data_IF_057983428392
#
_entry.id   IF_057983428392
#
_cell.length_a   1.000
_cell.length_b   1.000
_cell.length_c   1.000
_cell.angle_alpha   90.00
_cell.angle_beta   90.00
_cell.angle_gamma   90.00
#
_symmetry.space_group_name_H-M   'P 1'
#
loop_
_entity.id
_entity.type
_entity.pdbx_description
1 polymer ?
#
# COMPACT_ATOMS: atom_id res chain seq x y z
N UNK A 1 -7.27 -2.12 15.65
CA UNK A 1 -8.45 -1.54 15.27
C UNK A 1 -8.18 -2.11 13.60
N UNK A 2 -9.44 -2.66 13.65
CA UNK A 2 -9.75 -2.86 12.02
C UNK A 2 -10.47 -1.91 11.08
N UNK A 3 -9.81 -1.21 9.63
CA UNK A 3 -10.82 -0.53 9.39
C UNK A 3 -11.89 -1.34 8.77
N UNK A 4 -13.33 -0.48 8.51
CA UNK A 4 -14.27 -0.95 8.10
C UNK A 4 -14.46 -0.74 6.42
N UNK A 5 -14.79 -2.14 6.10
CA UNK A 5 -14.08 -2.58 4.60
C UNK A 5 -14.63 -1.46 3.60
N UNK A 6 -15.21 -1.07 4.08
CA UNK A 6 -16.37 0.11 2.77
C UNK A 6 -15.26 1.50 2.95
N UNK A 7 -14.11 1.79 3.84
CA UNK A 7 -13.24 2.61 4.07
C UNK A 7 -12.33 2.52 3.49
N UNK A 8 -11.99 1.31 2.77
CA UNK A 8 -10.48 0.92 2.08
C UNK A 8 -10.64 1.95 0.61
N UNK A 9 -9.08 2.28 0.60
CA UNK A 9 -9.06 2.86 -1.00
C UNK A 9 -8.28 1.44 -1.47
N UNK A 10 -8.99 1.70 -3.28
CA UNK A 10 -8.27 0.82 -4.29
C UNK A 10 -6.87 1.56 -4.89
N UNK A 11 -5.91 0.56 -4.77
CA UNK A 11 -4.65 1.35 -5.55
C UNK A 11 -5.12 0.67 -6.82
N UNK A 12 -4.37 1.22 -7.91
CA UNK A 12 -4.37 1.24 -9.12
C UNK A 12 -3.04 1.03 -9.55
N UNK A 13 -1.79 1.60 -8.63
CA UNK A 13 -0.48 1.30 -9.28
C UNK A 13 0.35 1.59 -8.27
N UNK A 14 1.30 0.75 -7.66
CA UNK A 14 2.36 0.65 -7.08
C UNK A 14 3.99 1.37 -7.91
N UNK A 15 4.76 1.81 -7.39
CA UNK A 15 5.95 1.85 -7.46
C UNK A 15 7.01 2.18 -6.81
N UNK A 16 7.21 1.16 -6.62
CA UNK A 16 8.71 1.13 -5.25
C UNK A 16 9.42 1.89 -5.47
N UNK A 17 10.26 2.55 -4.99
CA UNK A 17 11.39 3.61 -4.85
C UNK A 17 11.75 3.62 -6.58
N UNK A 18 10.86 4.55 -7.10
CA UNK A 18 10.64 5.30 -8.68
C UNK A 18 11.57 6.80 -7.88
N UNK A 19 11.26 7.21 -7.02
CA UNK A 19 12.70 8.28 -6.43
C UNK A 19 13.84 7.47 -5.57
N UNK A 20 14.62 7.99 -6.03
CA UNK A 20 15.85 7.80 -4.50
C UNK A 20 15.30 7.59 -2.66
N UNK A 21 14.52 8.84 -2.65
CA UNK A 21 13.90 8.91 -1.27
C UNK A 21 12.45 8.46 -0.72
N UNK A 22 11.55 8.48 -1.70
CA UNK A 22 10.38 7.60 -1.96
C UNK A 22 9.67 6.74 -2.81
N UNK A 23 8.78 5.67 -2.54
CA UNK A 23 7.73 4.96 -3.30
C UNK A 23 6.37 5.86 -3.60
N UNK A 24 5.93 5.63 -4.61
CA UNK A 24 4.52 6.24 -5.04
C UNK A 24 3.60 5.14 -5.21
N UNK A 25 2.09 5.92 -4.12
CA UNK A 25 1.04 5.04 -4.70
C UNK A 25 0.47 5.99 -5.51
N UNK A 26 -0.88 5.38 -6.41
CA UNK A 26 -1.86 5.63 -7.22
C UNK A 26 -3.21 4.81 -6.81
N UNK A 27 -4.00 6.37 -6.29
CA UNK A 27 -5.47 5.62 -5.49
C UNK A 27 -6.42 5.68 -6.78
N UNK A 28 -7.52 4.79 -6.98
CA UNK A 28 -8.26 4.84 -7.71
C UNK A 28 -9.69 5.29 -7.23
N UNK A 29 -9.53 5.23 -5.86
CA UNK A 29 -11.27 5.59 -5.46
C UNK A 29 -11.17 6.57 -4.04
N UNK A 30 -11.22 7.40 -3.68
CA UNK A 30 -11.52 8.22 -2.67
C UNK A 30 -11.52 7.36 -1.45
N UNK A 31 -9.65 8.03 -0.47
CA UNK A 31 -10.00 7.29 0.53
C UNK A 31 -10.62 7.23 2.05
N UNK A 32 -11.29 6.46 2.34
CA UNK A 32 -12.03 6.75 3.91
C UNK A 32 -10.54 7.11 4.65
N UNK A 33 -10.79 8.20 5.13
CA UNK A 33 -9.55 8.96 5.92
C UNK A 33 -10.06 8.40 7.28
N UNK A 34 -9.29 7.44 8.41
CA UNK A 34 -10.07 8.05 9.63
C UNK A 34 -8.41 8.13 10.54
N UNK A 35 -8.61 9.37 11.20
CA UNK A 35 -7.41 10.91 10.96
C UNK A 35 -6.58 11.35 10.31
N UNK A 36 -5.66 10.27 10.38
CA UNK A 36 -4.38 10.56 9.43
C UNK A 36 -3.81 8.99 9.04
N UNK A 37 -4.53 8.09 8.43
CA UNK A 37 -4.59 7.12 8.28
C UNK A 37 -5.29 6.69 7.54
N UNK A 38 -4.46 6.19 6.31
CA UNK A 38 -5.54 5.51 4.70
C UNK A 38 -4.91 4.09 5.09
N UNK A 39 -6.16 3.32 4.56
CA UNK A 39 -6.17 1.78 4.90
C UNK A 39 -6.35 1.59 3.47
N UNK A 40 -5.65 0.73 2.13
CA UNK A 40 -6.04 0.66 1.05
C UNK A 40 -5.29 -0.76 0.87
N UNK A 41 -6.17 -1.14 -0.67
CA UNK A 41 -6.15 -2.39 -1.07
C UNK A 41 -5.52 -2.46 -2.47
N UNK A 42 -4.90 -3.75 -2.92
CA UNK A 42 -4.04 -3.86 -4.34
C UNK A 42 -4.70 -5.18 -4.28
N UNK A 43 -5.54 -5.51 -5.40
CA UNK A 43 -5.70 -6.62 -5.98
C UNK A 43 -4.74 -7.21 -6.58
N UNK A 44 -4.01 -8.32 -6.45
CA UNK A 44 -2.99 -9.03 -7.35
C UNK A 44 -3.24 -9.96 -7.66
N UNK A 45 -3.03 -10.72 -8.95
CA UNK A 45 -2.98 -12.15 -9.06
C UNK A 45 -1.93 -12.69 -9.09
N UNK A 46 -2.05 -13.39 -7.55
CA UNK A 46 -0.50 -14.34 -7.14
C UNK A 46 -0.21 -15.60 -8.24
N UNK A 47 0.69 -15.82 -8.71
CA UNK A 47 1.28 -16.80 -9.23
C UNK A 47 1.53 -18.07 -8.23
N UNK A 48 0.65 -19.01 -7.68
CA UNK A 48 0.88 -20.06 -6.65
C UNK A 48 -0.20 -21.11 -5.90
N UNK A 49 0.16 -21.75 -4.88
CA UNK A 49 -0.64 -22.29 -4.13
C UNK A 49 -0.85 -21.58 -2.72
N UNK A 50 -1.76 -21.18 -1.75
CA UNK A 50 -1.97 -21.05 -0.47
C UNK A 50 -0.59 -19.78 0.21
N UNK A 51 -0.21 -19.10 -0.45
CA UNK A 51 0.29 -18.19 0.42
C UNK A 51 0.96 -18.20 1.68
N UNK A 52 1.73 -18.23 2.55
CA UNK A 52 1.45 -18.56 4.11
C UNK A 52 1.03 -16.52 4.55
N UNK A 53 0.63 -16.37 5.48
CA UNK A 53 0.12 -15.51 6.14
C UNK A 53 1.38 -14.14 6.02
N UNK A 54 2.63 -14.34 5.97
CA UNK A 54 2.97 -12.98 5.60
C UNK A 54 4.47 -12.91 4.40
N UNK A 55 3.86 -13.83 3.40
CA UNK A 55 4.26 -14.55 2.14
C UNK A 55 4.08 -12.96 1.09
N UNK A 56 4.99 -12.07 0.68
CA UNK A 56 4.68 -11.29 -0.55
C UNK A 56 4.17 -11.72 -1.88
N UNK A 57 3.39 -11.23 -2.66
CA UNK A 57 3.58 -10.85 -3.28
C UNK A 57 4.60 -11.28 -4.85
N UNK A 58 4.53 -12.45 -5.35
CA UNK A 58 5.28 -12.88 -6.57
C UNK A 58 4.82 -12.86 -8.00
N UNK A 59 5.94 -12.28 -8.92
CA UNK A 59 5.29 -13.04 -10.70
C UNK A 59 5.49 -14.29 -11.00
N UNK A 60 4.91 -14.59 -12.10
CA UNK A 60 5.30 -16.06 -12.64
C UNK A 60 6.65 -16.78 -12.44
N UNK A 61 7.80 -15.37 -12.55
CA UNK A 61 8.75 -15.67 -12.77
C UNK A 61 10.30 -15.74 -11.17
N UNK A 62 8.80 -15.96 -10.31
CA UNK A 62 9.23 -15.83 -8.48
C UNK A 62 10.15 -13.94 -8.48
N UNK A 63 9.85 -13.32 -9.09
CA UNK A 63 10.18 -11.92 -8.89
C UNK A 63 9.31 -11.02 -7.87
N UNK A 64 9.80 -10.23 -6.85
CA UNK A 64 8.50 -9.74 -6.34
C UNK A 64 8.10 -8.86 -7.03
N UNK A 65 6.54 -8.46 -6.76
CA UNK A 65 5.91 -7.11 -7.94
C UNK A 65 5.86 -5.72 -6.78
N UNK A 66 5.37 -4.96 -7.61
CA UNK A 66 5.31 -3.74 -6.97
C UNK A 66 4.96 -3.81 -5.66
N UNK A 67 3.57 -4.75 -5.33
CA UNK A 67 2.88 -4.72 -4.17
C UNK A 67 4.01 -5.64 -3.43
N UNK A 68 4.78 -6.50 -4.13
CA UNK A 68 5.75 -7.65 -2.88
C UNK A 68 7.06 -6.91 -2.28
N UNK A 69 7.18 -6.09 -3.66
CA UNK A 69 8.35 -4.92 -2.73
C UNK A 69 7.71 -3.61 -1.56
N UNK A 70 6.58 -3.59 -1.59
CA UNK A 70 6.05 -2.54 -0.55
C UNK A 70 5.51 -3.91 0.55
N UNK A 71 5.02 -4.09 0.15
CA UNK A 71 4.71 -5.91 1.47
C UNK A 71 5.53 -6.22 2.32
N UNK A 72 6.69 -6.66 1.62
CA UNK A 72 8.43 -7.07 2.17
C UNK A 72 8.86 -5.88 3.30
N UNK A 73 8.67 -4.01 2.36
CA UNK A 73 8.85 -3.08 3.15
C UNK A 73 8.12 -3.05 4.44
N UNK A 74 6.54 -2.91 4.66
CA UNK A 74 6.48 -2.96 5.61
C UNK A 74 6.86 -4.29 7.22
N UNK A 75 6.83 -5.26 6.79
CA UNK A 75 7.11 -6.19 7.28
C UNK A 75 8.61 -5.80 7.96
N UNK A 76 9.01 -5.83 7.03
CA UNK A 76 10.29 -5.03 7.54
C UNK A 76 10.82 -3.86 8.78
N UNK A 77 10.26 -3.38 8.41
CA UNK A 77 9.32 -1.97 9.39
C UNK A 77 9.13 -2.29 10.61
N UNK A 78 8.03 -3.05 10.60
CA UNK A 78 7.25 -3.82 11.59
C UNK A 78 8.26 -4.67 12.34
N UNK A 79 9.06 -4.89 11.90
CA UNK A 79 10.58 -6.10 12.67
C UNK A 79 11.45 -5.47 13.29
N UNK A 80 11.70 -4.22 12.95
CA UNK A 80 12.63 -3.10 13.46
C UNK A 80 13.64 -3.21 12.66
N UNK A 81 13.90 -3.75 11.16
CA UNK A 81 15.00 -4.48 10.61
C UNK A 81 15.68 -2.82 9.53
N UNK A 82 13.94 -2.36 9.27
CA UNK A 82 14.21 -1.08 8.25
C UNK A 82 13.43 0.42 8.78
N UNK A 83 13.66 1.03 8.43
CA UNK A 83 12.76 2.94 8.69
C UNK A 83 11.72 2.32 7.80
N UNK A 84 10.83 3.26 8.20
CA UNK A 84 9.43 2.60 7.30
C UNK A 84 9.81 3.51 6.00
N UNK A 85 8.99 2.65 4.51
CA UNK A 85 9.62 2.98 3.61
C UNK A 85 8.27 4.70 2.98
N UNK A 86 8.83 5.85 2.93
CA UNK A 86 8.19 7.07 2.65
C UNK A 86 7.18 6.59 1.22
N UNK A 87 6.51 7.32 1.14
CA UNK A 87 5.12 7.25 0.31
C UNK A 87 4.63 8.30 -0.17
N UNK A 88 4.77 8.74 -1.61
CA UNK A 88 3.92 9.69 -2.04
C UNK A 88 2.51 9.07 -2.47
N UNK A 89 1.63 9.73 -2.33
CA UNK A 89 0.48 9.30 -2.32
C UNK A 89 -0.43 10.63 -3.25
N UNK A 90 -1.16 9.98 -4.86
CA UNK A 90 -1.72 10.76 -5.48
C UNK A 90 -2.94 10.25 -5.41
N UNK A 91 -4.15 10.66 -5.35
CA UNK A 91 -5.60 10.53 -6.03
C UNK A 91 -6.16 10.87 -6.84
N UNK A 92 -6.68 9.96 -8.11
CA UNK A 92 -7.20 10.07 -9.63
C UNK A 92 -8.71 10.88 -8.34
N UNK A 93 -8.89 12.07 -9.02
CA UNK A 93 -10.38 12.29 -9.03
C UNK A 93 -10.85 11.73 -10.63
N UNK A 94 -12.27 11.24 -10.34
CA UNK A 94 -12.95 10.81 -11.23
C UNK A 94 -13.24 11.88 -12.16
N UNK A 95 -12.83 12.03 -13.88
CA UNK A 95 -13.00 12.77 -15.10
C UNK A 95 -12.26 14.43 -15.09
N UNK A 96 -11.33 14.16 -13.66
CA UNK A 96 -10.99 15.74 -13.63
C UNK A 96 -9.14 15.47 -13.86
N UNK A 97 -8.52 14.79 -12.99
CA UNK A 97 -6.62 15.14 -12.71
C UNK A 97 -6.31 14.25 -11.72
N UNK A 98 -5.41 13.86 -11.41
CA UNK A 98 -4.21 13.55 -10.24
C UNK A 98 -4.04 14.60 -9.20
N UNK A 99 -4.26 14.65 -8.00
CA UNK A 99 -4.33 15.22 -6.68
C UNK A 99 -3.23 14.81 -6.08
N UNK A 100 -2.17 15.41 -5.36
CA UNK A 100 -1.42 14.85 -4.65
C UNK A 100 -2.14 14.66 -2.97
N UNK A 101 -2.16 13.65 -2.23
CA UNK A 101 -2.42 13.68 -1.11
C UNK A 101 -1.68 13.98 -0.21
N UNK A 102 -0.70 13.78 -0.44
CA UNK A 102 0.77 14.29 0.21
C UNK A 102 1.89 13.10 0.58
N UNK A 103 2.52 13.20 1.74
CA UNK A 103 3.53 12.01 2.17
C UNK A 103 3.05 11.35 2.99
N UNK A 104 3.25 9.84 3.06
CA UNK A 104 2.80 8.70 4.10
C UNK A 104 4.00 8.33 4.19
N UNK A 105 4.13 7.59 5.81
CA UNK A 105 4.83 5.92 5.95
C UNK A 105 4.01 5.02 5.59
N UNK A 106 4.95 4.21 5.51
CA UNK A 106 4.30 2.28 5.59
C UNK A 106 4.44 1.83 6.54
N UNK A 107 3.10 2.09 7.18
CA UNK A 107 3.64 1.32 8.52
C UNK A 107 3.27 0.18 8.53
N UNK A 108 2.30 -0.79 8.01
CA UNK A 108 1.82 -2.06 8.12
C UNK A 108 1.20 -2.71 6.68
N UNK A 109 1.52 -4.28 6.68
CA UNK A 109 1.24 -4.54 5.23
C UNK A 109 0.34 -6.20 5.68
N UNK A 110 -1.02 -6.38 5.68
CA UNK A 110 -1.04 -8.05 5.39
C UNK A 110 -1.99 -8.30 4.40
N UNK A 111 -2.36 -9.33 4.33
CA UNK A 111 -3.41 -10.06 3.01
C UNK A 111 -4.55 -10.41 4.10
N UNK A 112 -5.74 -10.25 3.21
CA UNK A 112 -7.03 -10.97 3.21
C UNK A 112 -7.45 -11.78 2.37
N UNK A 113 -8.51 -12.85 2.39
CA UNK A 113 -8.58 -13.85 1.10
C UNK A 113 -10.53 -12.82 1.34
N UNK A 114 -10.49 -12.68 -0.02
CA UNK A 114 -12.01 -12.01 -0.34
C UNK A 114 -12.53 -12.63 -1.69
N UNK A 115 -13.25 -13.74 -1.59
CA UNK A 115 -14.03 -14.12 -2.59
C UNK A 115 -12.91 -15.35 -3.66
N UNK A 116 -12.22 -15.60 -2.81
CA UNK A 116 -11.32 -17.08 -3.10
C UNK A 116 -9.84 -16.17 -3.88
N UNK A 117 -9.91 -14.87 -3.52
CA UNK A 117 -8.61 -14.15 -3.68
C UNK A 117 -7.98 -13.38 -2.85
N UNK A 118 -6.92 -13.49 -3.12
CA UNK A 118 -5.94 -12.55 -2.06
C UNK A 118 -5.72 -10.87 -2.36
N UNK A 119 -5.91 -10.61 -1.46
CA UNK A 119 -6.17 -8.75 -1.37
C UNK A 119 -4.83 -8.53 -0.48
N UNK A 120 -4.34 -8.03 -1.03
CA UNK A 120 -2.68 -6.76 -0.39
C UNK A 120 -3.32 -6.11 0.12
N UNK A 121 -3.44 -5.82 1.66
CA UNK A 121 -3.97 -4.49 2.22
C UNK A 121 -2.61 -3.76 2.96
N UNK A 122 -2.39 -2.47 2.72
CA UNK A 122 -1.40 -1.44 3.18
C UNK A 122 -1.80 -0.96 4.13
N UNK A 123 -0.81 -0.31 5.23
CA UNK A 123 -1.65 1.10 6.14
C UNK A 123 -0.26 1.77 6.35
N UNK A 124 -0.96 3.30 5.93
CA UNK A 124 -0.29 4.72 5.66
C UNK A 124 -0.74 5.25 6.71
N UNK A 125 0.57 5.95 7.15
CA UNK A 125 0.41 6.95 8.25
C UNK A 125 0.82 8.66 7.66
N UNK A 126 0.00 9.65 8.05
CA UNK A 126 0.08 10.85 6.95
C UNK A 126 1.64 11.21 7.95
N UNK A 127 2.55 11.83 7.24
CA UNK A 127 3.67 12.48 7.23
C UNK A 127 3.21 14.36 7.76
N UNK A 128 2.99 14.52 8.97
CA UNK A 128 2.94 15.98 9.23
C UNK A 128 3.28 16.84 8.30
N UNK A 129 3.07 18.15 7.95
CA UNK A 129 3.60 19.19 7.34
C UNK A 129 3.97 20.16 8.59
N UNK A 130 4.99 20.15 8.97
CA UNK A 130 5.58 20.69 9.91
C UNK A 130 5.76 21.96 9.20
N UNK A 131 4.76 23.35 9.16
CA UNK A 131 5.09 24.30 8.91
C UNK A 131 6.33 25.03 9.84
N UNK A 132 7.50 25.39 9.34
CA UNK A 132 8.00 26.13 10.15
C UNK A 132 7.50 27.88 9.72
#
# INVERSE_FOLDING_TARGET
MTAQPDQRCVIRGLYYRLRPDYSVILLATSPGIEGDILVCESYEVTSGDELAPQSAPQSARGNLTQSGRFFMAALRHKRGESNPEKVKVYQYMEGKSWQVQGFYVLSDAWHEERDGQKVFVFRLEKIPIVNH
#
